data_IF_835990511482
#
_entry.id   IF_835990511482
#
_cell.length_a   1.000
_cell.length_b   1.000
_cell.length_c   1.000
_cell.angle_alpha   90.00
_cell.angle_beta   90.00
_cell.angle_gamma   90.00
#
_symmetry.space_group_name_H-M   'P 1'
#
loop_
_entity.id
_entity.type
_entity.pdbx_description
1 polymer ?
#
# COMPACT_ATOMS: atom_id res chain seq x y z
N UNK A 1 3.98 1.22 10.16
CA UNK A 1 4.72 2.24 9.09
C UNK A 1 6.20 2.34 9.57
N UNK A 2 6.98 2.29 8.95
CA UNK A 2 8.38 2.12 9.31
C UNK A 2 9.12 3.27 10.41
N UNK A 3 9.76 2.43 11.05
CA UNK A 3 10.13 3.88 12.42
C UNK A 3 11.31 4.69 11.95
N UNK A 4 11.97 4.07 10.73
CA UNK A 4 13.05 4.89 9.91
C UNK A 4 12.62 4.43 8.31
N UNK A 5 11.84 5.96 7.72
CA UNK A 5 11.63 5.97 6.42
C UNK A 5 10.27 6.82 6.33
N UNK A 6 9.70 6.51 5.26
CA UNK A 6 8.03 7.09 5.18
C UNK A 6 7.18 7.07 5.89
N UNK A 7 7.33 8.19 6.37
CA UNK A 7 6.18 8.56 7.63
C UNK A 7 4.69 8.78 7.41
N UNK A 8 4.70 8.32 6.09
CA UNK A 8 3.02 8.44 5.67
C UNK A 8 2.50 6.89 4.65
N UNK A 9 1.59 6.54 4.45
CA UNK A 9 1.42 5.31 3.35
C UNK A 9 1.58 5.93 2.21
N UNK A 10 1.66 7.11 1.41
CA UNK A 10 1.59 7.72 0.12
C UNK A 10 3.07 8.02 0.34
N UNK A 11 4.12 8.36 0.93
CA UNK A 11 5.81 8.18 1.07
C UNK A 11 5.99 6.67 1.00
N UNK A 12 5.76 5.89 1.73
CA UNK A 12 5.81 4.22 1.72
C UNK A 12 5.33 3.74 0.46
N UNK A 13 4.62 3.76 -0.34
CA UNK A 13 4.31 3.61 -1.36
C UNK A 13 4.87 3.82 -2.55
N UNK A 14 5.25 5.36 -2.60
CA UNK A 14 5.98 5.98 -3.87
C UNK A 14 7.26 6.11 -3.48
N UNK A 15 7.94 5.84 -2.68
CA UNK A 15 9.66 5.54 -2.54
C UNK A 15 9.43 3.51 -2.86
N UNK A 16 9.10 3.00 -2.90
CA UNK A 16 8.64 1.65 -3.18
C UNK A 16 8.57 1.75 -4.91
N UNK A 17 7.69 2.61 -5.42
CA UNK A 17 7.26 2.23 -7.09
C UNK A 17 8.48 3.33 -7.68
N UNK A 18 9.21 4.15 -7.37
CA UNK A 18 10.28 5.02 -7.89
C UNK A 18 9.14 5.78 -8.70
N UNK A 19 8.55 5.93 -8.87
CA UNK A 19 7.67 6.63 -9.99
C UNK A 19 6.05 7.30 -9.53
N UNK A 20 5.80 7.79 -9.99
CA UNK A 20 4.00 8.36 -10.26
C UNK A 20 2.99 7.05 -10.42
N UNK A 21 2.40 6.11 -9.96
CA UNK A 21 1.74 5.32 -10.59
C UNK A 21 0.64 5.56 -11.27
N UNK A 22 -0.01 4.55 -11.87
CA UNK A 22 -1.06 4.88 -12.71
C UNK A 22 -2.37 4.40 -11.55
N UNK A 23 -3.64 4.35 -11.69
CA UNK A 23 -5.04 3.73 -11.02
C UNK A 23 -4.73 2.50 -11.75
N UNK A 24 -5.07 1.67 -10.96
CA UNK A 24 -4.62 -0.18 -11.05
C UNK A 24 -3.71 -0.33 -10.59
N UNK A 25 -2.72 0.46 -10.28
CA UNK A 25 -1.09 -0.28 -10.39
C UNK A 25 -1.20 -0.83 -8.46
N UNK A 26 -0.65 -2.44 -8.78
CA UNK A 26 -0.92 -2.89 -7.14
C UNK A 26 0.55 -2.93 -7.22
N UNK A 27 1.12 -2.99 -5.45
CA UNK A 27 2.09 -3.06 -4.92
C UNK A 27 1.70 -4.26 -3.51
N UNK A 28 2.75 -5.07 -3.13
CA UNK A 28 2.74 -5.61 -2.28
C UNK A 28 4.13 -5.07 -1.28
N UNK A 29 3.57 -4.71 0.30
CA UNK A 29 4.40 -4.75 1.09
C UNK A 29 4.22 -5.44 2.12
N UNK A 30 4.72 -6.53 2.78
CA UNK A 30 5.09 -7.28 3.68
C UNK A 30 4.05 -8.40 3.54
N UNK A 31 2.84 -8.74 4.32
CA UNK A 31 1.35 -9.36 4.08
C UNK A 31 0.47 -8.77 3.39
N UNK A 32 0.42 -7.70 2.66
CA UNK A 32 -0.25 -6.79 2.27
C UNK A 32 -0.53 -6.17 0.65
N UNK A 33 -1.46 -6.56 0.23
CA UNK A 33 -1.19 -5.82 -0.98
C UNK A 33 -2.43 -4.65 -1.19
N UNK A 34 -1.22 -3.47 -1.88
CA UNK A 34 -2.06 -1.92 -2.08
C UNK A 34 -2.53 -2.16 -3.57
N UNK A 35 -3.40 -1.70 -4.03
CA UNK A 35 -4.04 -1.05 -5.05
C UNK A 35 -4.26 0.51 -5.32
N UNK A 36 -3.63 0.76 -6.15
CA UNK A 36 -3.79 2.67 -6.70
C UNK A 36 -5.19 2.77 -6.82
N UNK A 37 -6.24 3.35 -6.19
CA UNK A 37 -7.45 3.59 -6.53
C UNK A 37 -7.49 5.27 -7.13
N UNK A 38 -6.37 6.24 -6.50
CA UNK A 38 -6.94 7.24 -7.09
C UNK A 38 -5.57 8.40 -7.00
N UNK A 39 -5.09 8.97 -7.55
CA UNK A 39 -3.75 9.98 -7.68
C UNK A 39 -4.45 10.86 -8.38
N UNK A 40 -3.94 12.12 -7.20
CA UNK A 40 -4.11 14.00 -7.67
C UNK A 40 -2.83 14.82 -7.29
N UNK A 41 -2.17 15.33 -7.75
CA UNK A 41 -1.04 16.29 -7.40
C UNK A 41 -0.26 15.56 -6.73
N UNK A 42 0.26 14.67 -7.81
CA UNK A 42 1.14 13.80 -7.76
C UNK A 42 1.47 12.88 -6.37
N UNK A 43 0.13 12.65 -5.82
CA UNK A 43 -0.09 12.11 -4.44
C UNK A 43 -1.02 10.72 -5.02
N UNK A 44 -0.64 9.66 -4.49
CA UNK A 44 -1.53 8.63 -3.82
C UNK A 44 -2.45 9.15 -2.80
N UNK A 45 -3.76 9.42 -3.64
CA UNK A 45 -4.95 10.09 -2.48
C UNK A 45 -6.11 9.02 -1.89
N UNK A 46 -6.09 7.57 -2.81
CA UNK A 46 -6.82 6.43 -2.20
C UNK A 46 -5.97 5.08 -2.73
N UNK A 47 -6.33 4.33 -1.53
CA UNK A 47 -5.87 2.76 -1.84
C UNK A 47 -6.93 1.82 -1.47
N UNK A 48 -6.89 0.61 -1.96
CA UNK A 48 -7.42 -0.45 -1.67
C UNK A 48 -6.44 -1.15 -1.04
N UNK A 49 -6.66 -1.79 0.29
CA UNK A 49 -5.57 -2.69 0.93
C UNK A 49 -6.34 -4.01 1.18
N UNK A 50 -6.03 -5.09 1.00
CA UNK A 50 -5.75 -6.28 1.04
C UNK A 50 -5.34 -7.19 1.89
N UNK A 51 -5.47 -7.03 3.40
CA UNK A 51 -4.90 -7.88 4.77
C UNK A 51 -4.57 -9.17 3.80
N UNK A 52 -3.72 -9.92 4.40
CA UNK A 52 -3.53 -11.38 3.91
C UNK A 52 -4.60 -12.07 4.86
N UNK A 53 -5.42 -13.31 4.02
CA UNK A 53 -6.32 -13.60 4.77
C UNK A 53 -5.98 -14.03 6.49
N UNK A 54 -6.27 -13.81 7.54
CA UNK A 54 -6.53 -13.98 8.62
C UNK A 54 -6.36 -15.47 9.03
N UNK A 55 -5.21 -15.87 8.87
CA UNK A 55 -4.94 -17.68 9.17
C UNK A 55 -6.32 -17.55 9.89
N UNK A 56 -7.31 -18.50 9.92
CA UNK A 56 -8.12 -18.66 10.05
C UNK A 56 -7.89 -19.31 11.18
N UNK A 57 -8.63 -18.43 12.24
CA UNK A 57 -8.36 -18.20 13.92
C UNK A 57 -8.71 -19.50 14.30
N UNK A 58 -7.63 -20.74 14.10
CA UNK A 58 -6.96 -21.08 15.14
C UNK A 58 -7.93 -21.27 16.87
N UNK A 59 -9.04 -21.39 16.50
CA UNK A 59 -9.63 -21.81 18.15
C UNK A 59 -10.98 -22.61 17.34
N UNK A 60 -10.04 -23.83 16.58
CA UNK A 60 -11.53 -25.20 17.52
C UNK A 60 -10.64 -26.08 18.53
#
# INVERSE_FOLDING_TARGET
>A
LPTDGPKTLNGLLLERLETIPAPGTTLKVGPYLFEVLQIADNAIKTVRVRAPPAQAAAMS
#
